data_IF_526267309179
#
_entry.id   IF_526267309179
#
_cell.length_a   1.000
_cell.length_b   1.000
_cell.length_c   1.000
_cell.angle_alpha   90.00
_cell.angle_beta   90.00
_cell.angle_gamma   90.00
#
_symmetry.space_group_name_H-M   'P 1'
#
loop_
_entity.id
_entity.type
_entity.pdbx_description
1 polymer ?
#
# COMPACT_ATOMS: atom_id res chain seq x y z
N UNK A 1 -7.67 29.26 -1.19
CA UNK A 1 -8.03 30.23 -2.42
C UNK A 1 -8.91 31.13 -2.73
N UNK A 2 -8.99 31.94 -3.68
CA UNK A 2 -10.42 32.65 -3.65
C UNK A 2 -11.51 31.61 -4.68
N UNK A 3 -11.21 30.53 -5.35
CA UNK A 3 -11.89 29.68 -6.42
C UNK A 3 -12.15 28.45 -5.59
N UNK A 4 -11.89 28.19 -4.30
CA UNK A 4 -12.18 27.39 -3.41
C UNK A 4 -12.89 27.58 -2.53
N UNK A 5 -14.50 26.69 -3.19
CA UNK A 5 -15.60 27.04 -2.13
C UNK A 5 -16.31 25.93 -1.46
N UNK A 6 -15.76 24.48 -1.82
CA UNK A 6 -15.64 23.19 -1.12
C UNK A 6 -15.44 23.35 0.35
N UNK A 7 -14.39 23.97 1.10
CA UNK A 7 -13.66 24.43 2.71
C UNK A 7 -13.93 25.98 3.06
N UNK A 8 -14.02 25.89 4.42
CA UNK A 8 -13.55 27.35 4.87
C UNK A 8 -12.68 27.12 5.69
N UNK A 9 -12.21 28.52 6.22
CA UNK A 9 -10.83 28.29 7.23
C UNK A 9 -11.61 27.65 8.52
N UNK A 10 -10.97 26.77 9.22
CA UNK A 10 -11.22 25.76 10.20
C UNK A 10 -11.53 24.48 10.41
N UNK A 11 -11.74 24.49 8.98
CA UNK A 11 -12.46 22.81 8.46
C UNK A 11 -11.27 22.00 8.38
N UNK A 12 -11.74 21.04 9.29
CA UNK A 12 -10.48 19.67 9.23
C UNK A 12 -10.34 18.83 7.82
N UNK A 13 -9.30 18.89 7.62
CA UNK A 13 -9.08 17.87 6.42
C UNK A 13 -8.00 16.80 6.01
N UNK A 14 -8.18 16.04 5.59
CA UNK A 14 -7.65 15.03 4.92
C UNK A 14 -7.63 14.29 3.41
N UNK A 15 -6.04 14.89 3.17
CA UNK A 15 -6.01 14.95 1.77
C UNK A 15 -4.49 14.06 1.57
N UNK A 16 -4.60 13.58 -0.02
CA UNK A 16 -3.50 13.39 -0.78
C UNK A 16 -2.30 13.73 -1.09
N UNK A 17 -1.26 13.63 -1.65
CA UNK A 17 -0.12 14.30 -1.93
C UNK A 17 -0.43 14.77 -3.71
N UNK A 18 -0.95 13.96 -4.74
CA UNK A 18 -0.74 14.02 -5.95
C UNK A 18 -2.37 14.05 -6.46
N UNK A 19 -2.56 14.69 -7.63
CA UNK A 19 -4.19 14.80 -8.35
C UNK A 19 -3.87 14.73 -9.66
N UNK A 20 -4.77 14.12 -10.78
CA UNK A 20 -4.44 13.66 -12.13
C UNK A 20 -4.80 15.21 -12.81
N UNK A 21 -4.56 15.50 -13.91
CA UNK A 21 -5.24 16.53 -14.50
C UNK A 21 -6.56 16.26 -15.20
N UNK A 22 -6.66 15.06 -15.79
CA UNK A 22 -8.15 14.95 -15.72
C UNK A 22 -7.81 15.23 -17.49
N UNK A 23 -7.27 15.15 -18.22
CA UNK A 23 -7.75 15.43 -19.87
C UNK A 23 -6.13 14.97 -20.19
N UNK A 24 -5.22 14.27 -19.69
CA UNK A 24 -4.05 13.54 -20.81
C UNK A 24 -4.50 12.47 -21.40
N UNK A 25 -3.75 11.90 -21.88
CA UNK A 25 -4.20 10.55 -22.59
C UNK A 25 -4.59 9.76 -21.52
N UNK A 26 -3.41 8.89 -20.86
CA UNK A 26 -3.77 8.17 -19.33
C UNK A 26 -5.44 8.59 -18.44
N UNK A 27 -5.35 9.89 -18.37
CA UNK A 27 -6.59 10.37 -17.86
C UNK A 27 -8.06 9.77 -18.37
N UNK A 28 -7.85 10.12 -19.40
CA UNK A 28 -8.99 9.60 -20.39
C UNK A 28 -9.24 8.09 -20.52
N UNK A 29 -8.77 7.38 -20.15
CA UNK A 29 -8.81 5.73 -20.21
C UNK A 29 -8.70 5.16 -19.33
N UNK A 30 -8.92 6.14 -17.79
CA UNK A 30 -9.07 5.55 -16.74
C UNK A 30 -7.66 4.93 -15.97
N UNK A 31 -6.69 5.81 -16.31
CA UNK A 31 -5.24 5.19 -15.89
C UNK A 31 -4.85 6.93 -15.28
N UNK A 32 -5.28 7.27 -14.63
CA UNK A 32 -4.90 8.55 -13.82
C UNK A 32 -4.10 8.46 -13.07
N UNK A 33 -3.62 6.97 -12.35
CA UNK A 33 -2.36 6.76 -11.82
C UNK A 33 -1.05 7.15 -12.70
N UNK A 34 -0.84 7.19 -13.77
CA UNK A 34 0.06 7.42 -14.85
C UNK A 34 -0.05 8.66 -15.78
N UNK A 35 -0.84 9.99 -14.97
CA UNK A 35 -1.06 10.90 -15.62
C UNK A 35 0.16 11.68 -15.77
N UNK A 36 1.01 12.40 -16.76
CA UNK A 36 1.89 12.92 -17.06
C UNK A 36 2.02 14.44 -16.43
N UNK A 37 1.08 14.68 -15.86
CA UNK A 37 1.29 15.87 -14.54
C UNK A 37 1.35 15.51 -13.42
N UNK A 38 1.17 14.11 -12.99
CA UNK A 38 1.11 13.49 -11.19
C UNK A 38 1.73 13.67 -10.60
N UNK A 39 3.25 13.29 -10.81
CA UNK A 39 4.50 13.29 -10.41
C UNK A 39 5.26 15.51 -10.89
N UNK A 40 4.79 15.04 -11.42
CA UNK A 40 6.26 17.14 -11.62
C UNK A 40 5.09 18.07 -10.40
N UNK A 41 4.05 17.81 -10.19
CA UNK A 41 3.55 18.52 -9.37
C UNK A 41 2.81 18.05 -8.23
N UNK A 42 3.14 16.76 -7.87
CA UNK A 42 3.29 16.41 -6.60
C UNK A 42 4.08 17.38 -5.27
N UNK A 43 2.38 17.66 -4.35
CA UNK A 43 2.88 18.07 -2.90
C UNK A 43 3.84 17.32 -2.11
N UNK A 44 5.04 18.06 -2.00
CA UNK A 44 6.09 17.67 -0.93
C UNK A 44 6.28 18.90 0.36
N UNK A 45 6.82 18.61 1.73
CA UNK A 45 7.02 19.39 2.33
C UNK A 45 6.15 19.41 3.39
N UNK A 46 5.08 18.39 3.36
CA UNK A 46 4.14 18.12 4.27
C UNK A 46 4.73 18.13 6.31
N UNK A 47 5.99 17.91 5.95
CA UNK A 47 6.56 17.74 7.85
C UNK A 47 6.72 19.26 8.14
N UNK A 48 5.66 20.01 8.02
CA UNK A 48 6.00 21.35 8.41
C UNK A 48 4.53 21.64 9.47
N UNK A 49 4.71 22.84 10.11
CA UNK A 49 3.51 23.81 10.46
C UNK A 49 2.18 24.05 9.51
N UNK A 50 2.46 24.30 8.34
CA UNK A 50 1.32 25.47 7.27
C UNK A 50 2.33 24.57 5.83
N UNK A 51 1.34 23.84 4.97
CA UNK A 51 1.79 24.17 3.27
C UNK A 51 0.69 24.56 2.59
N UNK A 52 1.17 25.11 1.42
CA UNK A 52 -0.04 25.53 0.66
C UNK A 52 -0.33 23.96 -0.19
N UNK A 53 -1.59 23.63 0.08
CA UNK A 53 -2.18 22.22 -1.00
C UNK A 53 -2.53 23.07 -2.44
N UNK A 54 -2.19 22.58 -3.43
CA UNK A 54 -2.41 22.84 -5.11
C UNK A 54 -3.93 22.35 -5.23
N UNK A 55 -4.30 23.72 -5.95
CA UNK A 55 -5.46 23.78 -6.83
C UNK A 55 -6.77 21.98 -7.20
N UNK A 56 -5.70 21.45 -7.58
CA UNK A 56 -6.30 20.23 -8.16
C UNK A 56 -6.32 19.35 -7.10
N UNK A 57 -5.34 18.90 -6.30
CA UNK A 57 -5.79 17.97 -5.17
C UNK A 57 -6.32 18.41 -3.82
N UNK A 58 -6.87 19.92 -3.76
CA UNK A 58 -8.28 20.28 -2.98
C UNK A 58 -9.49 19.86 -3.96
N UNK A 59 -9.35 19.86 -5.06
CA UNK A 59 -10.93 19.44 -5.87
C UNK A 59 -10.84 17.95 -6.21
N UNK A 60 -9.60 17.37 -6.18
CA UNK A 60 -10.01 15.60 -6.24
C UNK A 60 -10.38 14.92 -5.52
N UNK A 61 -8.98 15.47 -4.74
CA UNK A 61 -8.26 14.46 -3.53
C UNK A 61 -7.65 15.29 -2.25
N UNK A 62 -8.97 15.60 -1.85
CA UNK A 62 -9.02 16.61 -0.25
C UNK A 62 -10.32 16.45 0.13
N UNK A 63 -10.76 15.99 1.38
CA UNK A 63 -11.90 16.21 2.27
C UNK A 63 -11.96 16.87 3.20
N UNK A 64 -12.87 17.08 3.84
CA UNK A 64 -13.39 17.14 4.88
C UNK A 64 -12.82 15.61 5.83
N UNK A 65 -12.27 15.86 6.98
CA UNK A 65 -12.29 14.65 8.04
C UNK A 65 -13.30 14.69 8.87
N UNK A 66 -13.95 14.01 8.73
CA UNK A 66 -15.09 13.61 9.83
C UNK A 66 -14.80 14.27 11.48
N UNK A 67 -15.64 14.56 12.34
CA UNK A 67 -15.30 14.93 13.66
C UNK A 67 -15.00 13.89 14.63
N UNK A 68 -15.74 12.63 13.74
CA UNK A 68 -15.34 11.31 15.04
C UNK A 68 -14.07 10.56 14.60
N UNK A 69 -13.45 10.93 13.48
CA UNK A 69 -11.69 10.55 12.86
C UNK A 69 -10.79 11.35 13.26
N UNK A 70 -9.69 10.28 13.80
CA UNK A 70 -8.17 10.79 14.42
C UNK A 70 -7.43 11.70 13.34
N UNK A 71 -6.30 12.79 13.38
CA UNK A 71 -5.55 12.75 12.13
C UNK A 71 -4.76 11.89 11.97
N UNK A 72 -4.48 10.83 13.28
CA UNK A 72 -3.71 9.35 13.12
C UNK A 72 -3.97 8.76 12.12
N UNK A 73 -5.79 8.43 12.35
CA UNK A 73 -6.26 7.43 11.17
C UNK A 73 -6.18 8.20 10.12
N UNK A 74 -6.80 9.51 9.76
CA UNK A 74 -6.92 10.39 8.30
C UNK A 74 -5.48 10.81 7.79
N UNK A 75 -4.27 9.95 8.26
CA UNK A 75 -2.94 10.34 7.74
C UNK A 75 -2.39 9.27 7.00
N UNK A 76 -3.85 7.90 7.35
CA UNK A 76 -3.54 6.84 6.32
C UNK A 76 -4.35 6.93 4.96
N UNK A 77 -4.52 7.99 4.34
CA UNK A 77 -5.50 7.95 3.27
C UNK A 77 -4.88 7.67 2.10
N UNK A 78 -3.27 8.23 2.09
CA UNK A 78 -2.38 7.98 0.52
C UNK A 78 -2.30 6.58 1.03
N UNK A 79 -1.28 5.87 2.14
CA UNK A 79 -0.65 4.63 1.74
C UNK A 79 -2.42 3.13 1.66
N UNK A 80 -3.60 3.78 2.05
CA UNK A 80 -4.65 2.90 1.91
C UNK A 80 -4.98 2.83 0.73
N UNK A 81 -5.07 4.37 0.16
CA UNK A 81 -4.96 4.23 -1.57
C UNK A 81 -4.54 3.51 -2.34
N UNK A 82 -2.88 3.59 -1.78
CA UNK A 82 -2.06 2.67 -3.00
C UNK A 82 -2.51 1.02 -2.45
N UNK A 83 -2.44 0.50 -1.43
CA UNK A 83 -3.60 -0.34 -1.41
C UNK A 83 -4.46 -0.78 -1.84
N UNK A 84 -5.16 -0.32 -1.93
CA UNK A 84 -6.49 -0.31 -2.56
C UNK A 84 -6.57 -0.03 -4.11
N UNK A 85 -5.66 0.40 -4.96
CA UNK A 85 -5.01 0.42 -6.09
C UNK A 85 -4.69 -0.77 -6.49
N UNK A 86 -3.46 -1.22 -5.60
CA UNK A 86 -2.69 -2.70 -5.52
C UNK A 86 -3.71 -3.89 -5.57
N UNK A 87 -4.60 -3.76 -4.93
CA UNK A 87 -5.89 -5.17 -4.81
C UNK A 87 -6.88 -5.19 -5.58
N UNK A 88 -7.44 -3.67 -5.91
CA UNK A 88 -8.32 -3.55 -7.63
C UNK A 88 -7.22 -3.92 -8.60
N UNK A 89 -5.79 -3.85 -8.69
CA UNK A 89 -5.27 -4.32 -9.84
C UNK A 89 -5.26 -6.02 -10.19
N UNK A 90 -5.00 -6.57 -8.61
CA UNK A 90 -4.87 -7.75 -8.36
C UNK A 90 -6.01 -8.75 -8.61
N UNK A 91 -7.20 -8.11 -8.55
CA UNK A 91 -8.78 -8.80 -8.73
C UNK A 91 -8.98 -9.56 -8.17
N UNK A 92 -8.26 -10.03 -6.66
CA UNK A 92 -8.22 -11.66 -6.17
C UNK A 92 -9.82 -12.16 -5.81
N UNK A 93 -10.10 -13.04 -6.31
CA UNK A 93 -11.25 -14.17 -5.92
C UNK A 93 -11.58 -14.55 -4.48
N UNK A 94 -12.61 -14.03 -4.07
CA UNK A 94 -13.15 -14.40 -2.90
C UNK A 94 -12.64 -16.18 -2.29
N UNK A 95 -11.89 -16.66 -1.20
CA UNK A 95 -11.46 -17.74 -1.12
C UNK A 95 -10.27 -17.97 -1.59
N UNK A 96 -9.93 -17.29 -2.83
CA UNK A 96 -8.15 -17.15 -3.26
C UNK A 96 -6.83 -17.31 -2.37
N UNK A 97 -6.07 -18.05 -2.30
CA UNK A 97 -4.85 -17.65 -1.15
C UNK A 97 -3.94 -16.41 -2.14
N UNK A 98 -3.49 -15.42 -1.10
CA UNK A 98 -2.29 -14.78 -1.49
C UNK A 98 -1.54 -14.34 -0.49
N UNK A 99 -0.66 -14.99 -1.54
CA UNK A 99 1.25 -14.32 -0.38
C UNK A 99 1.34 -13.10 -0.41
N UNK A 100 1.68 -12.51 1.05
CA UNK A 100 1.92 -11.37 0.91
C UNK A 100 3.44 -11.34 1.64
N UNK A 101 4.62 -10.60 0.80
CA UNK A 101 5.79 -10.85 1.10
C UNK A 101 6.32 -9.86 1.90
N UNK A 102 6.40 -9.22 3.21
CA UNK A 102 7.02 -8.34 4.16
C UNK A 102 6.48 -7.80 4.47
N UNK A 103 6.45 -7.64 6.12
CA UNK A 103 5.33 -7.58 7.01
C UNK A 103 5.81 -6.31 7.84
N UNK A 104 6.08 -5.36 7.02
CA UNK A 104 5.83 -3.92 7.11
C UNK A 104 4.45 -3.74 7.37
N UNK A 105 4.35 -2.19 7.36
CA UNK A 105 2.73 -1.35 7.17
C UNK A 105 2.27 -1.71 5.93
N UNK A 106 2.59 -1.56 4.85
CA UNK A 106 1.98 -2.04 3.79
C UNK A 106 1.41 -2.98 3.64
N UNK A 107 2.33 -4.26 4.40
CA UNK A 107 2.09 -6.26 4.08
C UNK A 107 1.18 -6.07 5.05
N UNK A 108 0.89 -5.34 5.89
CA UNK A 108 -0.15 -5.90 7.19
C UNK A 108 -1.25 -5.27 6.68
N UNK A 109 -1.66 -3.78 5.92
CA UNK A 109 -2.48 -3.04 5.43
C UNK A 109 -3.20 -4.02 4.01
N UNK A 110 -2.49 -4.52 3.01
CA UNK A 110 -3.03 -5.66 2.26
C UNK A 110 -3.29 -6.83 2.68
N UNK A 111 -2.69 -7.38 3.26
CA UNK A 111 -3.50 -8.50 4.61
C UNK A 111 -4.28 -8.37 5.24
N UNK A 112 -4.70 -6.78 5.82
CA UNK A 112 -6.18 -7.00 6.48
C UNK A 112 -7.15 -6.82 5.46
N UNK A 113 -6.73 -5.65 4.05
CA UNK A 113 -7.87 -5.51 3.41
C UNK A 113 -8.14 -7.15 2.58
N UNK A 114 -6.99 -7.78 2.00
CA UNK A 114 -7.80 -8.90 2.07
C UNK A 114 -8.22 -9.69 2.29
N UNK A 115 -8.14 -10.20 3.80
CA UNK A 115 -9.49 -10.63 4.92
C UNK A 115 -10.68 -10.10 4.62
N UNK A 116 -10.63 -8.74 4.75
CA UNK A 116 -12.06 -7.89 4.53
C UNK A 116 -12.41 -8.59 3.08
N UNK A 117 -12.20 -8.86 2.11
CA UNK A 117 -12.38 -9.33 0.76
C UNK A 117 -12.89 -10.40 0.75
N UNK A 118 -12.75 -11.23 2.11
CA UNK A 118 -12.73 -12.98 2.06
C UNK A 118 -11.53 -13.73 1.49
N UNK A 119 -10.34 -13.02 1.07
CA UNK A 119 -9.18 -13.61 0.69
C UNK A 119 -8.22 -14.20 1.56
N UNK A 120 -7.64 -15.50 1.42
CA UNK A 120 -6.90 -15.90 2.58
C UNK A 120 -5.44 -15.54 2.39
N UNK A 121 -5.03 -14.51 3.05
CA UNK A 121 -3.90 -13.83 3.53
C UNK A 121 -2.72 -14.45 3.92
N UNK A 122 -1.91 -15.03 3.47
CA UNK A 122 -0.55 -15.13 4.21
C UNK A 122 0.53 -14.45 3.73
N UNK A 123 0.51 -13.74 5.15
CA UNK A 123 1.59 -12.69 5.62
C UNK A 123 2.83 -13.56 6.08
N UNK A 124 3.85 -13.17 4.99
CA UNK A 124 5.49 -13.17 5.64
C UNK A 124 6.46 -12.02 5.79
N UNK A 125 7.42 -12.74 6.94
CA UNK A 125 8.45 -11.47 7.22
C UNK A 125 9.12 -12.01 8.47
N UNK A 126 10.30 -11.25 8.55
CA UNK A 126 11.42 -11.51 9.67
C UNK A 126 11.37 -11.52 10.82
N UNK A 127 10.50 -9.87 10.97
CA UNK A 127 10.33 -9.36 12.08
C UNK A 127 9.39 -9.99 13.08
N UNK A 128 9.82 -10.29 13.85
CA UNK A 128 8.62 -11.10 14.73
C UNK A 128 7.73 -10.21 15.86
N UNK A 129 8.39 -9.08 15.95
CA UNK A 129 7.20 -8.32 16.33
C UNK A 129 6.15 -7.74 15.68
N UNK A 130 6.51 -7.86 14.50
CA UNK A 130 5.37 -7.01 13.41
C UNK A 130 4.27 -7.92 12.77
N UNK A 131 5.24 -9.99 13.02
CA UNK A 131 4.35 -10.88 13.12
C UNK A 131 3.24 -10.80 14.24
N UNK A 132 4.11 -10.74 15.51
CA UNK A 132 3.27 -10.98 16.51
C UNK A 132 1.73 -9.91 16.70
N UNK A 133 1.89 -8.88 15.60
CA UNK A 133 1.21 -7.73 16.05
C UNK A 133 -0.16 -7.97 14.69
N UNK A 134 0.59 -8.81 13.98
CA UNK A 134 -0.34 -9.41 12.52
C UNK A 134 -1.00 -10.12 13.11
N UNK A 135 -1.08 -11.05 14.30
CA UNK A 135 -1.86 -12.06 14.54
C UNK A 135 -2.42 -11.75 15.73
N UNK A 136 -2.37 -10.93 16.30
CA UNK A 136 -3.01 -9.75 17.36
C UNK A 136 -4.03 -9.26 16.47
N UNK A 137 -3.71 -9.05 15.65
CA UNK A 137 -5.24 -8.67 14.15
C UNK A 137 -5.73 -9.31 14.08
N UNK A 138 -5.57 -10.93 14.07
CA UNK A 138 -6.32 -11.93 13.02
C UNK A 138 -5.53 -12.43 11.84
N UNK A 139 -4.28 -11.95 11.46
CA UNK A 139 -3.65 -12.56 10.32
C UNK A 139 -2.92 -13.80 10.20
N UNK A 140 -3.05 -14.95 9.39
CA UNK A 140 -2.23 -15.63 9.46
C UNK A 140 -0.78 -15.30 9.01
N UNK A 141 0.37 -15.31 10.14
CA UNK A 141 1.76 -14.53 9.60
C UNK A 141 2.62 -15.51 9.78
N UNK A 142 3.57 -15.63 9.16
CA UNK A 142 4.84 -16.60 9.33
C UNK A 142 5.90 -15.98 8.71
N UNK A 143 6.93 -16.15 10.11
CA UNK A 143 8.41 -16.02 10.08
C UNK A 143 9.24 -16.95 8.88
N UNK A 144 9.91 -16.39 7.99
CA UNK A 144 10.71 -16.97 6.82
C UNK A 144 11.89 -17.55 7.39
N UNK A 145 12.50 -16.88 8.84
CA UNK A 145 13.59 -18.23 9.34
C UNK A 145 13.09 -19.35 9.80
N UNK A 146 12.07 -19.62 9.85
CA UNK A 146 11.48 -21.12 10.58
C UNK A 146 10.56 -21.67 9.19
N UNK A 147 10.36 -21.22 8.74
CA UNK A 147 9.98 -22.48 7.19
C UNK A 147 10.17 -21.17 6.24
N UNK A 148 10.72 -21.68 4.94
CA UNK A 148 10.79 -21.08 3.56
C UNK A 148 9.59 -20.61 3.15
N UNK A 149 9.49 -19.23 2.55
CA UNK A 149 7.93 -19.13 1.86
C UNK A 149 7.74 -20.07 0.92
N UNK A 150 8.40 -20.68 -0.13
CA UNK A 150 7.93 -21.66 -0.80
C UNK A 150 7.21 -22.57 -0.39
N UNK A 151 7.50 -23.41 0.56
CA UNK A 151 7.43 -24.60 1.21
C UNK A 151 5.74 -24.34 2.05
N UNK A 152 5.90 -23.13 2.96
CA UNK A 152 4.66 -22.83 3.83
C UNK A 152 3.50 -22.67 2.81
N UNK A 153 3.84 -22.04 1.60
CA UNK A 153 2.63 -21.53 -0.07
C UNK A 153 1.94 -22.75 -0.16
N UNK A 154 3.28 -23.94 -0.54
CA UNK A 154 2.70 -24.90 -1.25
C UNK A 154 1.62 -26.07 -0.49
N UNK A 155 2.44 -26.10 0.90
CA UNK A 155 1.31 -26.60 2.36
C UNK A 155 -0.37 -26.01 2.28
N UNK A 156 0.04 -24.75 2.21
CA UNK A 156 -1.55 -24.10 2.25
C UNK A 156 -1.98 -24.13 0.91
N UNK A 157 -1.87 -24.55 -0.04
CA UNK A 157 -2.43 -24.31 -1.95
C UNK A 157 -2.43 -25.87 -2.18
N UNK A 158 -2.19 -27.16 -1.18
CA UNK A 158 -2.13 -28.50 -2.15
C UNK A 158 -0.83 -28.35 -2.93
N UNK A 159 -0.11 -28.17 -3.14
CA UNK A 159 1.02 -27.87 -3.64
C UNK A 159 1.26 -27.26 -5.21
N UNK A 160 -0.03 -26.27 -5.00
CA UNK A 160 -0.07 -25.56 -6.48
C UNK A 160 0.58 -24.20 -6.74
N UNK A 161 0.78 -23.49 -5.25
CA UNK A 161 1.25 -22.22 -5.49
C UNK A 161 -0.16 -21.37 -5.20
N UNK A 162 0.34 -20.31 -4.56
CA UNK A 162 -0.99 -18.93 -4.44
C UNK A 162 -1.47 -18.92 -6.03
N UNK A 163 -2.77 -18.16 -5.77
CA UNK A 163 -3.46 -18.11 -6.79
C UNK A 163 -2.92 -16.34 -6.87
N UNK A 164 -2.54 -15.77 -5.98
CA UNK A 164 -1.14 -14.64 -5.86
C UNK A 164 -0.25 -14.33 -5.11
N UNK A 165 0.68 -13.02 -5.51
CA UNK A 165 1.89 -12.75 -4.63
C UNK A 165 1.71 -11.70 -4.73
N UNK A 166 1.73 -10.62 -3.18
CA UNK A 166 1.75 -9.13 -3.40
C UNK A 166 3.40 -9.38 -2.52
N UNK A 167 4.61 -8.37 -3.45
CA UNK A 167 5.69 -7.86 -3.07
C UNK A 167 5.87 -6.91 -2.37
N UNK A 168 5.98 -6.50 -1.13
CA UNK A 168 6.05 -5.51 -0.44
C UNK A 168 7.63 -4.86 0.25
N UNK A 169 8.92 -6.06 -0.12
CA UNK A 169 9.86 -5.48 0.21
C UNK A 169 10.92 -4.96 -0.44
N UNK A 170 10.56 -4.88 -1.36
CA UNK A 170 11.35 -3.99 -2.85
C UNK A 170 12.67 -4.37 -3.26
N UNK A 171 13.06 -5.63 -3.00
CA UNK A 171 14.49 -5.97 -3.49
C UNK A 171 14.12 -7.15 -4.52
N UNK A 172 15.30 -6.77 -5.40
CA UNK A 172 15.58 -7.72 -6.77
C UNK A 172 15.78 -9.29 -6.41
N UNK A 173 15.92 -9.51 -5.52
CA UNK A 173 15.81 -11.06 -5.04
C UNK A 173 14.44 -11.89 -5.06
N UNK A 174 13.48 -10.12 -3.98
CA UNK A 174 12.03 -11.15 -4.34
C UNK A 174 11.28 -10.70 -5.76
N UNK A 175 11.56 -9.74 -6.16
CA UNK A 175 11.42 -9.58 -7.27
C UNK A 175 10.83 -11.15 -8.45
N UNK A 176 12.22 -11.24 -8.49
CA UNK A 176 13.23 -12.57 -9.31
C UNK A 176 12.13 -13.74 -8.42
N UNK A 177 12.15 -14.30 -7.56
CA UNK A 177 11.76 -15.14 -6.77
C UNK A 177 10.23 -15.35 -6.93
N UNK A 178 9.76 -14.36 -6.41
CA UNK A 178 8.16 -14.59 -6.59
C UNK A 178 7.15 -14.93 -7.83
N UNK A 179 7.56 -15.52 -9.04
CA UNK A 179 6.90 -16.08 -9.77
C UNK A 179 7.01 -17.75 -9.33
N UNK A 180 7.82 -17.95 -8.69
CA UNK A 180 7.82 -19.28 -8.53
C UNK A 180 6.79 -19.70 -7.20
N UNK A 181 6.74 -18.91 -6.65
CA UNK A 181 5.72 -18.83 -5.53
C UNK A 181 3.94 -19.09 -5.79
N UNK A 182 3.23 -18.34 -6.99
CA UNK A 182 1.91 -18.44 -7.53
C UNK A 182 2.22 -19.76 -8.10
N UNK A 183 0.90 -20.05 -8.30
CA UNK A 183 0.62 -21.34 -9.36
C UNK A 183 0.70 -20.72 -10.71
N UNK A 184 0.32 -21.82 -11.75
CA UNK A 184 0.42 -21.56 -13.32
C UNK A 184 -1.16 -20.89 -13.03
N UNK A 185 -1.29 -19.73 -14.27
CA UNK A 185 -2.52 -18.39 -14.72
C UNK A 185 -2.51 -17.58 -13.03
N UNK A 186 -1.41 -17.72 -12.14
CA UNK A 186 -1.34 -16.81 -11.11
C UNK A 186 -1.14 -15.53 -11.52
N UNK A 187 -0.64 -14.24 -10.55
CA UNK A 187 -0.58 -13.38 -10.35
C UNK A 187 0.30 -12.98 -9.73
N UNK A 188 1.80 -12.27 -9.90
CA UNK A 188 2.34 -11.40 -8.94
C UNK A 188 2.61 -9.67 -9.40
N UNK A 189 1.85 -9.26 -7.94
CA UNK A 189 1.80 -7.90 -7.74
C UNK A 189 3.48 -7.37 -7.25
N UNK A 190 3.64 -6.65 -8.11
CA UNK A 190 4.83 -6.26 -7.66
C UNK A 190 4.69 -4.39 -6.96
N UNK A 191 4.26 -4.70 -5.48
CA UNK A 191 3.75 -3.03 -4.94
C UNK A 191 5.41 -2.36 -4.02
N UNK A 192 6.07 -3.00 -3.69
CA UNK A 192 7.56 -2.34 -3.68
C UNK A 192 8.07 -1.98 -4.55
N UNK A 193 8.56 -0.97 -5.31
CA UNK A 193 8.75 -0.44 -6.39
C UNK A 193 11.07 -0.77 -6.38
N UNK A 194 11.67 -0.63 -7.35
CA UNK A 194 13.03 -0.70 -7.06
C UNK A 194 13.36 0.25 -7.20
N UNK A 195 14.97 0.78 -7.41
CA UNK A 195 15.37 1.68 -7.98
C UNK A 195 15.19 1.73 -9.23
N UNK A 196 15.23 2.99 -10.28
CA UNK A 196 14.76 3.48 -11.67
C UNK A 196 16.04 2.41 -12.35
N UNK A 197 17.30 1.78 -11.97
CA UNK A 197 18.10 1.81 -12.91
C UNK A 197 18.23 0.40 -12.58
N UNK A 198 17.66 -0.84 -11.46
CA UNK A 198 17.86 -2.06 -11.34
C UNK A 198 17.00 -2.36 -12.60
N UNK A 199 17.26 -4.20 -12.47
CA UNK A 199 16.95 -4.98 -13.30
C UNK A 199 16.86 -6.21 -12.56
N UNK A 200 15.75 -6.98 -13.16
CA UNK A 200 15.26 -8.41 -12.36
C UNK A 200 14.55 -9.38 -14.02
N UNK A 201 15.49 -10.48 -13.68
CA UNK A 201 15.45 -11.55 -14.62
C UNK A 201 14.35 -12.71 -14.42
N UNK A 202 13.63 -13.13 -15.68
CA UNK A 202 12.35 -14.30 -14.82
C UNK A 202 12.82 -15.16 -15.71
N UNK A 203 12.34 -16.67 -15.58
CA UNK A 203 12.47 -17.89 -16.29
C UNK A 203 10.96 -17.70 -17.31
N UNK A 204 11.44 -17.45 -18.91
CA UNK A 204 10.10 -17.43 -19.20
C UNK A 204 9.51 -18.45 -19.82
N UNK A 205 9.60 -19.78 -19.13
CA UNK A 205 8.82 -20.73 -19.00
C UNK A 205 7.58 -20.12 -18.00
N UNK A 206 7.72 -19.35 -16.98
CA UNK A 206 7.07 -18.92 -16.01
C UNK A 206 6.05 -18.32 -16.80
N UNK A 207 6.31 -17.44 -17.26
CA UNK A 207 5.24 -15.83 -18.08
C UNK A 207 4.92 -17.08 -19.14
N UNK A 208 5.43 -17.98 -20.18
CA UNK A 208 4.85 -18.30 -21.39
C UNK A 208 3.81 -19.58 -21.00
N UNK A 209 4.33 -20.37 -20.48
CA UNK A 209 4.01 -21.96 -20.28
C UNK A 209 3.10 -22.31 -19.55
N UNK A 210 3.41 -21.33 -18.03
CA UNK A 210 2.11 -21.32 -16.74
C UNK A 210 1.72 -20.29 -17.11
N UNK A 211 1.45 -19.49 -17.89
CA UNK A 211 0.58 -17.96 -17.79
C UNK A 211 0.56 -17.19 -16.91
N UNK A 212 1.94 -17.05 -16.05
CA UNK A 212 2.24 -16.31 -15.12
C UNK A 212 2.06 -14.51 -15.43
N UNK A 213 1.12 -13.93 -14.55
CA UNK A 213 1.40 -13.04 -14.74
C UNK A 213 2.06 -11.72 -13.96
N UNK A 214 3.07 -10.68 -14.50
CA UNK A 214 3.27 -9.75 -13.42
C UNK A 214 2.77 -8.36 -14.14
N UNK A 215 2.18 -7.97 -12.74
CA UNK A 215 1.82 -6.72 -12.43
C UNK A 215 2.40 -5.66 -11.22
N UNK A 216 2.76 -4.36 -11.80
CA UNK A 216 3.12 -3.93 -10.89
C UNK A 216 2.87 -2.15 -11.09
N UNK A 217 1.66 -2.23 -10.15
CA UNK A 217 0.74 -1.52 -9.74
C UNK A 217 1.58 0.19 -9.45
N UNK A 218 0.82 1.56 -9.58
CA UNK A 218 2.03 2.46 -9.42
C UNK A 218 0.74 3.23 -8.39
N UNK A 219 0.91 3.85 -7.69
CA UNK A 219 0.10 5.24 -6.96
C UNK A 219 -1.44 4.58 -6.76
N UNK A 220 -1.97 5.62 -7.25
CA UNK A 220 -3.71 5.45 -7.18
C UNK A 220 -4.42 6.10 -7.87
N UNK A 221 -5.72 6.20 -8.11
CA UNK A 221 -6.25 7.17 -8.39
C UNK A 221 -7.32 7.75 -7.68
N UNK A 222 -8.04 8.83 -8.16
CA UNK A 222 -9.03 9.36 -7.31
C UNK A 222 -9.96 8.69 -6.99
N UNK A 223 -10.21 7.51 -7.60
CA UNK A 223 -11.37 6.63 -7.25
C UNK A 223 -10.99 5.74 -6.06
N UNK A 224 -9.94 4.95 -6.22
CA UNK A 224 -9.38 4.55 -4.84
C UNK A 224 -9.15 5.06 -3.70
N UNK A 225 -8.82 6.62 -3.59
CA UNK A 225 -8.75 7.86 -2.39
C UNK A 225 -10.54 7.55 -1.87
N UNK A 226 -10.88 8.28 -2.92
CA UNK A 226 -12.42 7.47 -2.31
C UNK A 226 -13.07 6.64 -1.25
N UNK A 227 -12.30 5.46 -2.18
CA UNK A 227 -12.77 4.22 -1.69
C UNK A 227 -11.83 4.36 -0.42
N UNK A 228 -10.58 4.52 -0.11
CA UNK A 228 -9.72 4.60 0.99
C UNK A 228 -10.13 5.69 1.85
N UNK A 229 -10.96 6.42 1.90
CA UNK A 229 -11.64 7.33 3.10
C UNK A 229 -12.76 6.85 3.30
N UNK A 230 -13.57 5.93 2.48
CA UNK A 230 -14.65 5.16 2.76
C UNK A 230 -14.07 4.24 4.61
N UNK A 231 -12.95 3.27 3.53
CA UNK A 231 -12.29 2.31 4.63
C UNK A 231 -12.27 3.23 5.95
N UNK A 232 -11.85 4.28 6.08
CA UNK A 232 -11.12 5.16 7.24
C UNK A 232 -12.69 5.51 7.84
N UNK A 233 -13.52 6.56 7.55
CA UNK A 233 -14.83 6.64 7.69
C UNK A 233 -15.32 5.82 8.61
N UNK A 234 -15.72 4.47 7.90
CA UNK A 234 -16.13 3.79 8.76
C UNK A 234 -15.42 2.55 9.81
N UNK A 235 -14.21 2.72 10.31
CA UNK A 235 -13.21 2.41 10.68
C UNK A 235 -13.04 0.24 10.45
N UNK A 236 -13.14 0.26 9.25
CA UNK A 236 -12.96 -0.92 8.71
C UNK A 236 -11.77 -1.72 8.52
N UNK A 237 -10.89 -1.13 8.95
CA UNK A 237 -9.21 -1.54 9.55
C UNK A 237 -8.65 -0.87 10.60
N UNK A 238 -8.43 -1.85 11.52
CA UNK A 238 -7.33 -1.24 13.00
C UNK A 238 -6.62 -0.06 12.57
N UNK A 239 -7.04 0.76 11.56
CA UNK A 239 -4.94 1.75 10.71
C UNK A 239 -4.47 2.00 12.17
N UNK A 240 -5.11 2.88 13.84
CA UNK A 240 -3.92 3.33 14.32
C UNK A 240 -3.09 2.09 15.13
N UNK A 241 -3.66 0.67 15.22
CA UNK A 241 -2.22 -0.29 15.53
C UNK A 241 -1.32 -0.24 14.63
N UNK A 242 -0.95 0.21 13.48
CA UNK A 242 -0.22 0.47 12.77
C UNK A 242 1.11 1.40 13.18
N UNK A 243 0.46 2.45 13.71
CA UNK A 243 1.69 3.33 14.33
C UNK A 243 2.51 3.04 15.57
N UNK A 244 3.23 2.52 15.15
CA UNK A 244 4.48 2.41 16.33
C UNK A 244 4.82 3.22 16.98
N UNK A 245 5.62 4.53 16.49
CA UNK A 245 5.85 5.80 17.05
C UNK A 245 5.22 7.06 16.63
N UNK A 246 4.79 8.02 17.57
CA UNK A 246 4.61 9.09 17.63
C UNK A 246 5.84 10.14 17.62
N UNK A 247 6.14 11.55 16.48
CA UNK A 247 6.90 12.30 17.19
C UNK A 247 6.61 13.63 17.06
N UNK A 248 6.54 14.20 17.53
CA UNK A 248 7.01 16.08 16.79
C UNK A 248 7.72 16.12 15.30
N UNK A 249 7.47 17.50 15.27
CA UNK A 249 8.32 18.05 14.17
C UNK A 249 9.44 18.28 14.57
N UNK A 250 9.92 18.56 15.22
CA UNK A 250 11.48 19.02 15.53
C UNK A 250 12.41 17.48 15.94
N UNK A 251 11.60 16.56 16.55
CA UNK A 251 12.34 15.19 16.40
C UNK A 251 12.01 14.13 14.95
N UNK A 252 12.01 15.19 13.80
CA UNK A 252 11.83 14.30 12.66
C UNK A 252 12.79 13.49 11.91
N UNK A 253 14.27 13.83 12.69
CA UNK A 253 15.45 13.15 12.15
C UNK A 253 15.07 12.06 13.13
N UNK A 254 14.66 11.96 14.62
CA UNK A 254 14.53 10.59 15.19
C UNK A 254 14.19 9.37 14.85
N UNK A 255 12.85 9.75 13.88
CA UNK A 255 11.34 9.56 13.04
C UNK A 255 12.36 8.98 12.39
N UNK A 256 12.75 9.13 11.55
CA UNK A 256 13.95 8.42 10.11
C UNK A 256 14.54 7.89 10.27
N UNK A 257 15.44 8.23 11.42
CA UNK A 257 16.86 7.67 11.61
C UNK A 257 16.28 6.29 12.44
N UNK A 258 15.84 5.80 13.04
CA UNK A 258 14.80 4.67 13.21
C UNK A 258 13.82 3.72 12.19
N UNK A 259 13.40 4.55 11.40
CA UNK A 259 12.93 3.98 10.09
C UNK A 259 13.92 3.19 9.10
N UNK A 260 15.25 3.34 8.72
CA UNK A 260 16.04 3.75 8.19
C UNK A 260 17.17 2.63 9.02
N UNK A 261 16.66 1.97 10.29
CA UNK A 261 17.12 0.88 10.87
C UNK A 261 16.40 -0.14 10.81
N UNK A 262 15.21 -0.04 10.99
CA UNK A 262 14.22 -1.20 10.02
C UNK A 262 13.47 -1.33 11.74
N UNK A 263 13.48 -0.21 12.84
CA UNK A 263 12.74 -0.62 13.94
C UNK A 263 11.75 0.14 14.23
N UNK A 264 11.04 0.46 13.29
CA UNK A 264 9.70 1.44 13.27
C UNK A 264 8.83 0.60 12.53
N UNK A 265 7.41 0.43 12.18
CA UNK A 265 6.31 0.31 11.20
C UNK A 265 6.08 1.53 10.35
N UNK A 266 5.31 2.28 11.48
CA UNK A 266 4.75 3.84 11.09
C UNK A 266 4.54 4.86 11.98
N UNK A 267 5.70 5.54 11.53
CA UNK A 267 6.06 7.09 12.67
C UNK A 267 4.34 7.88 12.21
N UNK A 268 4.32 8.45 13.39
CA UNK A 268 3.32 9.47 12.82
C UNK A 268 4.08 10.90 13.31
N UNK A 269 4.11 11.93 12.62
CA UNK A 269 4.73 13.40 12.77
C UNK A 269 3.24 13.83 13.18
N UNK A 270 3.50 14.31 14.65
CA UNK A 270 2.38 15.41 15.21
C UNK A 270 2.85 16.79 15.11
N UNK A 271 3.21 17.67 14.35
CA UNK A 271 3.40 19.31 14.14
C UNK A 271 2.77 19.91 15.73
#
# INVERSE_FOLDING_TARGET
GKSVTAFTPGDPVMCVHTAPCGVCFWCRHGQEQLCEQLMPTMLLGAYSDCIAVPQRIVERNCFIKPNGISYAEAAFLEPLACVVHSIAALQPASGSTVAVIGNGGFGILHALLLQRHGVKALLFGRRTERLALARELGLESLDVRSIPIREAVLERTRDRGADAVIECTGTVEMWESAPSLVRRGGTVSFFAGLPAAARVTFLAARLHYDEVRLSAPFHFTPADVREARELIVTRALPLTKLISDVYPLERIADAFKRLDAGDGMKALIEP
#
